data_IF_350348997292
#
_entry.id   IF_350348997292
#
_cell.length_a   1.000
_cell.length_b   1.000
_cell.length_c   1.000
_cell.angle_alpha   90.00
_cell.angle_beta   90.00
_cell.angle_gamma   90.00
#
_symmetry.space_group_name_H-M   'P 1'
#
loop_
_entity.id
_entity.type
_entity.pdbx_description
1 polymer ?
#
# COMPACT_ATOMS: atom_id res chain seq x y z
N UNK A 1 -44.49 -42.83 55.85
CA UNK A 1 -44.61 -41.29 55.82
C UNK A 1 -43.00 -41.17 55.03
N UNK A 2 -42.50 -41.04 53.82
CA UNK A 2 -41.12 -40.69 53.20
C UNK A 2 -41.38 -39.48 52.75
N UNK A 3 -40.48 -38.37 53.43
CA UNK A 3 -40.22 -36.97 52.93
C UNK A 3 -39.46 -37.16 51.86
N UNK A 4 -39.89 -36.42 50.15
CA UNK A 4 -38.65 -36.65 49.33
C UNK A 4 -38.43 -35.19 49.72
N UNK A 5 -36.93 -34.59 49.43
CA UNK A 5 -36.47 -33.33 49.53
C UNK A 5 -35.91 -33.30 48.37
N UNK A 6 -36.52 -31.90 46.83
CA UNK A 6 -35.91 -31.83 46.35
C UNK A 6 -34.77 -30.81 46.40
N UNK A 7 -34.03 -31.39 45.68
CA UNK A 7 -33.07 -31.18 45.51
C UNK A 7 -32.66 -29.91 44.46
N UNK A 8 -33.10 -28.76 44.24
CA UNK A 8 -33.08 -26.89 43.35
C UNK A 8 -31.21 -26.94 43.23
N UNK A 9 -30.89 -27.91 42.11
CA UNK A 9 -29.61 -27.03 41.28
C UNK A 9 -29.85 -26.12 40.62
N UNK A 10 -29.44 -25.10 41.16
CA UNK A 10 -29.05 -23.79 40.27
C UNK A 10 -28.03 -23.90 39.31
N UNK A 11 -28.29 -24.14 38.16
CA UNK A 11 -27.20 -23.94 37.29
C UNK A 11 -26.88 -22.14 36.50
N UNK A 12 -25.72 -21.74 37.43
CA UNK A 12 -24.78 -20.52 37.17
C UNK A 12 -24.67 -20.45 35.67
N UNK A 13 -25.39 -19.58 35.00
CA UNK A 13 -24.36 -19.31 33.49
C UNK A 13 -23.51 -18.54 33.42
N UNK A 14 -22.46 -18.67 33.26
CA UNK A 14 -21.61 -17.88 33.44
C UNK A 14 -21.09 -17.11 31.72
N UNK A 15 -21.57 -16.01 31.59
CA UNK A 15 -21.16 -15.60 30.35
C UNK A 15 -19.69 -14.75 30.37
N UNK A 16 -19.30 -15.72 29.65
CA UNK A 16 -17.88 -15.17 28.91
C UNK A 16 -17.64 -13.74 28.42
N UNK A 17 -17.60 -13.47 28.67
CA UNK A 17 -17.35 -11.47 27.21
C UNK A 17 -16.05 -11.48 26.65
N UNK A 18 -16.09 -12.24 25.94
CA UNK A 18 -14.32 -12.34 25.12
C UNK A 18 -14.37 -10.69 24.77
N UNK A 19 -13.82 -10.28 25.37
CA UNK A 19 -13.23 -9.06 24.90
C UNK A 19 -12.05 -8.88 23.80
N UNK A 20 -12.76 -9.09 22.10
CA UNK A 20 -11.84 -8.86 21.68
C UNK A 20 -10.84 -7.89 21.39
N UNK A 21 -9.35 -8.49 21.68
CA UNK A 21 -8.17 -7.40 21.66
C UNK A 21 -8.30 -6.37 20.39
N UNK A 22 -8.24 -5.70 20.48
CA UNK A 22 -7.92 -4.64 19.53
C UNK A 22 -6.79 -4.91 19.03
N UNK A 23 -5.99 -5.39 17.55
CA UNK A 23 -5.16 -5.62 17.13
C UNK A 23 -4.51 -4.36 16.89
N UNK A 24 -3.37 -3.57 17.36
CA UNK A 24 -2.53 -2.25 16.79
C UNK A 24 -1.99 -2.73 15.43
N UNK A 25 -2.76 -1.33 14.89
CA UNK A 25 -2.46 -1.40 13.47
C UNK A 25 -0.91 -1.62 13.13
N UNK A 26 -0.70 -2.64 11.84
CA UNK A 26 0.74 -3.07 11.38
C UNK A 26 1.35 -1.79 10.85
N UNK A 27 2.26 -1.90 10.38
CA UNK A 27 2.93 -1.26 9.23
C UNK A 27 2.25 -1.40 7.81
N UNK A 28 1.58 -2.37 7.52
CA UNK A 28 1.04 -2.20 6.50
C UNK A 28 -0.28 -1.62 6.46
N UNK A 29 -1.36 -2.04 7.56
CA UNK A 29 -2.23 -1.22 7.65
C UNK A 29 -2.41 0.47 7.23
N UNK A 30 -1.30 0.97 8.03
CA UNK A 30 -0.98 2.10 8.06
C UNK A 30 -0.32 2.49 6.10
N UNK A 31 -0.36 1.80 5.49
CA UNK A 31 -0.44 1.87 3.73
C UNK A 31 -1.88 1.66 3.35
N UNK A 32 -2.59 1.44 3.69
CA UNK A 32 -3.66 0.86 3.36
C UNK A 32 -4.31 2.23 2.61
N UNK A 33 -3.95 3.68 3.00
CA UNK A 33 -4.71 4.90 2.37
C UNK A 33 -4.08 4.69 0.82
N UNK A 34 -3.22 3.82 0.25
CA UNK A 34 -2.43 3.86 -1.08
C UNK A 34 -4.05 2.88 -2.09
N UNK A 35 -4.26 2.23 -1.33
CA UNK A 35 -5.09 1.06 -2.35
C UNK A 35 -6.82 1.63 -2.87
N UNK A 36 -6.68 1.48 -4.39
CA UNK A 36 -7.99 1.62 -5.03
C UNK A 36 -6.89 2.20 -6.67
N UNK A 37 -8.00 2.89 -6.61
CA UNK A 37 -7.47 3.39 -8.52
C UNK A 37 -6.96 4.70 -8.43
N UNK A 38 -6.27 5.31 -9.21
CA UNK A 38 -5.52 6.23 -9.25
C UNK A 38 -5.77 6.65 -10.59
N UNK A 39 -6.14 8.40 -11.28
CA UNK A 39 -5.34 8.42 -12.44
C UNK A 39 -5.07 9.81 -12.67
N UNK A 40 -4.09 10.13 -13.35
CA UNK A 40 -3.26 11.39 -13.78
C UNK A 40 -2.62 12.11 -14.97
N UNK A 41 -2.58 13.07 -15.25
CA UNK A 41 -2.04 13.79 -16.73
C UNK A 41 -0.55 13.34 -16.42
N UNK A 42 0.18 12.83 -17.61
CA UNK A 42 1.62 13.18 -17.39
C UNK A 42 2.00 13.47 -19.02
N UNK A 43 2.37 14.89 -19.01
CA UNK A 43 2.36 15.35 -19.99
C UNK A 43 1.25 14.86 -21.07
N UNK A 44 1.42 14.34 -22.77
CA UNK A 44 -0.12 14.31 -23.30
C UNK A 44 -0.64 12.75 -23.61
N UNK A 45 -0.02 12.35 -22.09
CA UNK A 45 -0.55 10.99 -21.73
C UNK A 45 -1.49 10.65 -20.49
N UNK A 46 -1.97 9.92 -19.78
CA UNK A 46 -2.61 9.60 -19.02
C UNK A 46 -1.80 8.47 -18.50
N UNK A 47 -1.66 8.63 -17.00
CA UNK A 47 -1.28 7.56 -15.91
C UNK A 47 -2.39 7.29 -14.91
N UNK A 48 -2.59 5.36 -14.89
CA UNK A 48 -3.07 4.60 -13.89
C UNK A 48 -2.45 3.91 -13.13
N UNK A 49 -2.87 4.28 -12.12
CA UNK A 49 -2.18 3.19 -11.00
C UNK A 49 -3.74 2.42 -10.29
N UNK A 50 -3.33 0.94 -9.90
CA UNK A 50 -4.42 0.32 -9.13
C UNK A 50 -3.33 -0.31 -8.17
N UNK A 51 -3.90 -0.14 -6.94
CA UNK A 51 -3.63 -0.88 -5.74
C UNK A 51 -4.48 -1.64 -4.72
N UNK A 52 -4.39 -3.02 -4.61
CA UNK A 52 -5.17 -3.79 -3.84
C UNK A 52 -5.53 -3.24 -2.45
N UNK A 53 -5.82 -3.64 -1.26
CA UNK A 53 -5.81 -3.22 -0.43
C UNK A 53 -4.79 -4.59 0.38
N UNK A 54 -3.90 -3.90 1.58
CA UNK A 54 -3.38 -4.78 2.61
C UNK A 54 -3.87 -6.02 2.55
N UNK A 55 -2.91 -7.44 2.39
CA UNK A 55 -3.34 -8.72 2.89
C UNK A 55 -2.71 -9.46 2.56
N UNK A 56 -3.11 -10.27 3.82
CA UNK A 56 -1.29 -11.39 4.44
C UNK A 56 -0.16 -10.74 5.03
N UNK A 57 1.00 -10.47 4.22
CA UNK A 57 2.33 -9.53 4.26
C UNK A 57 2.65 -8.88 2.64
N UNK A 58 1.05 -8.57 2.16
CA UNK A 58 1.82 -7.99 0.93
C UNK A 58 0.91 -6.55 0.17
N UNK A 59 0.71 -6.12 -0.66
CA UNK A 59 0.17 -5.13 -1.72
C UNK A 59 0.14 -5.30 -2.70
N UNK A 60 -0.49 -5.43 -3.51
CA UNK A 60 -0.28 -5.93 -5.28
C UNK A 60 -0.99 -4.98 -5.69
N UNK A 61 0.43 -3.97 -6.64
CA UNK A 61 0.20 -2.93 -7.66
C UNK A 61 0.06 -3.10 -8.87
N UNK A 62 -0.30 -2.57 -9.93
CA UNK A 62 0.25 -2.04 -11.29
C UNK A 62 -0.30 -0.47 -11.95
N UNK A 63 1.14 -0.46 -12.61
CA UNK A 63 0.68 1.03 -13.16
C UNK A 63 0.77 1.11 -14.98
N UNK A 64 0.31 1.99 -15.32
CA UNK A 64 0.41 2.02 -17.10
C UNK A 64 0.21 3.57 -17.19
N UNK A 65 1.16 4.02 -18.55
CA UNK A 65 0.24 4.83 -19.23
C UNK A 65 0.39 5.24 -20.61
N UNK A 66 -1.04 5.76 -21.28
CA UNK A 66 -0.97 5.87 -22.18
C UNK A 66 -1.33 7.09 -23.07
N UNK A 67 -0.62 6.70 -24.21
CA UNK A 67 -0.40 7.90 -24.66
C UNK A 67 -1.21 7.46 -26.49
N UNK A 68 -1.66 8.50 -26.75
CA UNK A 68 -2.29 8.00 -28.72
C UNK A 68 -2.87 6.59 -28.58
N UNK A 69 -3.31 6.02 -27.40
CA UNK A 69 -4.06 5.00 -27.54
C UNK A 69 -3.66 3.59 -27.24
N UNK A 70 -2.33 3.97 -27.25
CA UNK A 70 -0.88 2.98 -26.58
C UNK A 70 -0.85 2.93 -25.72
N UNK A 71 -0.12 1.87 -24.79
CA UNK A 71 0.73 1.54 -24.24
C UNK A 71 2.16 1.59 -24.06
N UNK A 72 3.08 2.84 -24.03
CA UNK A 72 4.44 2.64 -24.05
C UNK A 72 4.84 2.27 -23.09
N UNK A 73 4.56 2.26 -21.56
CA UNK A 73 4.77 1.99 -20.15
C UNK A 73 3.70 1.36 -19.44
N UNK A 74 4.60 -0.14 -18.85
CA UNK A 74 3.45 -0.01 -17.56
C UNK A 74 4.61 -0.96 -16.15
N UNK A 75 3.97 -1.59 -15.86
CA UNK A 75 4.61 -1.80 -14.72
C UNK A 75 3.68 -2.80 -13.34
N UNK A 76 4.31 -3.66 -12.76
CA UNK A 76 3.83 -4.35 -11.63
C UNK A 76 4.43 -3.69 -10.50
N UNK A 77 3.83 -3.79 -9.76
CA UNK A 77 4.43 -3.52 -8.13
C UNK A 77 3.65 -3.93 -7.02
N UNK A 78 4.60 -4.19 -5.98
CA UNK A 78 4.49 -4.99 -4.67
C UNK A 78 5.08 -4.28 -3.80
N UNK A 79 4.43 -4.04 -2.54
CA UNK A 79 5.18 -3.99 -1.03
C UNK A 79 4.65 -5.11 -0.29
N UNK A 80 5.77 -5.33 -0.18
CA UNK A 80 6.11 -6.77 1.09
C UNK A 80 7.20 -6.34 2.00
N UNK A 81 6.38 -7.73 2.96
CA UNK A 81 7.40 -8.01 4.20
C UNK A 81 8.44 -8.39 3.66
N UNK A 82 10.27 -8.09 4.07
CA UNK A 82 10.95 -8.66 3.73
C UNK A 82 12.19 -8.84 5.04
N UNK A 83 12.02 -9.71 6.20
CA UNK A 83 12.12 -9.99 7.49
C UNK A 83 11.51 -8.74 8.31
N UNK A 84 11.84 -8.07 8.98
CA UNK A 84 11.58 -7.03 9.95
C UNK A 84 10.87 -6.00 9.04
N UNK A 85 11.30 -5.49 7.38
CA UNK A 85 11.07 -4.36 6.92
C UNK A 85 9.93 -4.16 6.08
N UNK A 86 9.44 -3.45 5.47
CA UNK A 86 8.87 -3.50 4.16
C UNK A 86 9.39 -2.87 2.49
N UNK A 87 9.28 -4.24 1.95
CA UNK A 87 10.25 -3.33 0.89
C UNK A 87 9.21 -3.32 -0.36
N UNK A 88 9.22 -1.99 -1.23
CA UNK A 88 8.47 -1.86 -2.80
C UNK A 88 9.39 -2.77 -3.64
N UNK A 89 9.07 -2.99 -4.40
CA UNK A 89 9.14 -3.65 -5.54
C UNK A 89 8.81 -3.31 -6.71
N UNK A 90 9.58 -2.71 -7.63
CA UNK A 90 9.07 -2.12 -9.37
C UNK A 90 9.59 -3.26 -9.90
N UNK A 91 8.70 -3.48 -11.06
CA UNK A 91 9.05 -4.30 -12.04
C UNK A 91 8.34 -3.91 -13.50
N UNK A 92 8.78 -3.16 -14.38
CA UNK A 92 9.10 -2.09 -15.05
C UNK A 92 8.88 -2.98 -16.41
N UNK A 93 7.69 -2.90 -17.14
CA UNK A 93 7.85 -3.96 -18.06
C UNK A 93 7.92 -5.39 -18.48
N UNK A 94 7.91 -5.84 -17.14
CA UNK A 94 8.13 -7.25 -16.71
C UNK A 94 9.79 -7.66 -16.28
N UNK A 95 10.37 -6.67 -16.92
CA UNK A 95 12.22 -6.52 -16.07
C UNK A 95 12.47 -6.93 -14.88
N UNK A 96 13.53 -7.72 -14.37
CA UNK A 96 14.00 -8.20 -13.07
C UNK A 96 13.42 -6.87 -12.06
N UNK A 97 13.15 -7.81 -11.02
CA UNK A 97 12.35 -6.69 -10.21
C UNK A 97 13.61 -5.83 -9.36
N UNK A 98 13.24 -4.45 -9.17
CA UNK A 98 13.88 -3.60 -8.51
C UNK A 98 13.35 -3.58 -6.86
N UNK A 99 14.23 -4.25 -5.81
CA UNK A 99 13.27 -3.27 -4.30
C UNK A 99 13.87 -2.08 -3.82
N UNK A 100 12.63 -1.29 -3.10
CA UNK A 100 13.22 0.04 -2.36
C UNK A 100 12.85 -0.22 -0.99
N UNK A 101 13.42 -0.13 -0.11
CA UNK A 101 13.23 -0.36 1.31
C UNK A 101 12.16 0.55 1.69
N UNK A 102 11.37 0.88 1.95
CA UNK A 102 10.62 1.41 3.54
C UNK A 102 11.99 2.36 4.41
N UNK A 103 11.83 3.39 4.28
CA UNK A 103 12.58 4.68 5.46
C UNK A 103 11.47 5.19 5.87
N UNK A 104 10.83 6.25 5.80
CA UNK A 104 9.17 6.54 6.39
C UNK A 104 8.30 6.32 6.29
N UNK A 105 7.45 5.78 7.49
CA UNK A 105 6.12 6.26 7.21
C UNK A 105 5.22 6.48 8.04
N UNK A 106 4.54 7.69 7.67
CA UNK A 106 3.31 8.25 8.63
C UNK A 106 2.05 8.50 8.07
N UNK A 107 1.05 8.86 8.92
CA UNK A 107 -0.08 9.27 8.05
C UNK A 107 -0.22 10.11 6.75
N UNK A 108 -0.30 9.50 5.56
CA UNK A 108 -0.26 10.07 3.89
C UNK A 108 1.16 9.85 3.70
N UNK A 109 2.27 9.60 4.16
CA UNK A 109 3.44 9.71 3.43
C UNK A 109 3.74 8.34 3.37
N UNK A 110 4.76 7.90 2.37
CA UNK A 110 5.45 6.89 2.46
C UNK A 110 6.24 6.92 1.53
N UNK A 111 7.94 6.47 2.40
CA UNK A 111 8.93 6.51 1.33
C UNK A 111 9.99 5.47 1.13
N UNK A 112 9.99 5.24 -0.24
CA UNK A 112 11.18 3.96 -0.14
C UNK A 112 12.11 4.57 -0.67
N UNK A 113 13.28 3.62 -0.61
CA UNK A 113 15.16 4.10 -1.13
C UNK A 113 15.68 2.50 -1.61
N UNK A 114 16.43 3.18 -2.42
CA UNK A 114 17.50 2.10 -3.10
C UNK A 114 18.49 3.14 -3.48
N UNK A 115 19.68 3.79 -2.73
CA UNK A 115 20.56 4.31 -3.25
C UNK A 115 21.36 3.83 -4.13
N UNK A 116 21.39 2.89 -4.19
CA UNK A 116 22.98 1.95 -5.28
C UNK A 116 22.05 1.41 -6.70
N UNK A 117 20.61 2.33 -6.48
CA UNK A 117 19.97 2.03 -8.05
C UNK A 117 20.48 3.15 -9.04
N UNK A 118 19.95 3.05 -10.28
CA UNK A 118 20.26 4.29 -11.31
C UNK A 118 18.95 5.31 -10.53
N UNK A 119 18.25 5.85 -11.76
CA UNK A 119 17.08 6.94 -11.40
C UNK A 119 16.16 6.49 -11.50
N UNK A 120 15.02 5.94 -10.65
CA UNK A 120 15.34 6.65 -9.19
C UNK A 120 15.70 5.69 -7.99
N UNK A 121 16.56 6.73 -7.16
CA UNK A 121 16.43 6.40 -6.14
C UNK A 121 15.72 6.62 -4.97
N UNK A 122 14.89 7.21 -4.75
CA UNK A 122 13.66 7.63 -3.86
C UNK A 122 12.18 7.52 -4.74
N UNK A 123 11.28 6.42 -4.19
CA UNK A 123 9.92 6.91 -4.32
C UNK A 123 9.48 7.10 -3.31
N UNK A 124 8.19 8.21 -3.84
CA UNK A 124 7.37 8.46 -1.80
C UNK A 124 6.19 8.66 -2.88
N UNK A 125 5.21 7.71 -2.12
CA UNK A 125 3.36 8.06 -2.12
C UNK A 125 3.14 9.52 -0.91
N UNK A 126 2.54 9.92 -1.49
CA UNK A 126 1.86 11.25 -0.62
C UNK A 126 0.74 11.37 -0.84
N UNK A 127 -0.50 11.36 0.00
CA UNK A 127 -1.63 11.63 -0.03
C UNK A 127 -1.69 13.23 0.67
N UNK A 128 -2.91 13.93 0.15
CA UNK A 128 -3.29 15.29 -0.25
C UNK A 128 -4.12 15.43 0.38
N UNK A 129 -4.69 17.07 0.74
CA UNK A 129 -5.74 17.39 2.11
C UNK A 129 -7.29 16.93 1.21
N UNK A 130 -6.96 17.15 0.06
CA UNK A 130 -8.39 16.56 -1.15
C UNK A 130 -8.16 15.42 -1.10
N UNK A 131 -7.65 14.75 -0.54
CA UNK A 131 -7.87 13.20 -0.74
C UNK A 131 -7.09 12.34 -2.57
N UNK A 132 -6.13 13.27 -3.02
CA UNK A 132 -5.09 12.89 -4.32
C UNK A 132 -3.67 12.58 -3.84
N UNK A 133 -3.76 11.69 -4.62
CA UNK A 133 -2.20 10.74 -4.47
C UNK A 133 -0.83 11.61 -5.30
N UNK A 134 0.03 11.87 -4.87
CA UNK A 134 1.07 12.68 -5.84
C UNK A 134 2.43 11.00 -5.33
N UNK A 135 2.76 10.57 -6.59
CA UNK A 135 4.15 9.77 -6.16
C UNK A 135 4.69 10.66 -7.00
N UNK A 136 6.09 10.78 -6.45
CA UNK A 136 6.91 11.10 -6.68
C UNK A 136 8.50 10.23 -6.92
N UNK A 137 9.10 10.42 -7.56
CA UNK A 137 10.53 10.08 -8.24
C UNK A 137 11.62 10.56 -8.31
N UNK A 138 12.55 10.26 -7.65
CA UNK A 138 13.57 10.95 -6.98
C UNK A 138 15.04 10.30 -7.02
N UNK A 139 16.30 11.45 -7.11
CA UNK A 139 17.30 10.71 -7.31
C UNK A 139 18.30 11.65 -8.30
N UNK A 140 19.74 10.87 -8.54
CA UNK A 140 20.23 11.34 -9.67
C UNK A 140 20.15 11.00 -10.88
N UNK A 141 20.31 11.30 -11.55
CA UNK A 141 20.45 11.01 -13.41
C UNK A 141 21.56 11.92 -13.97
N UNK A 142 22.39 10.82 -14.16
CA UNK A 142 23.89 11.06 -14.96
C UNK A 142 24.26 12.79 -14.24
N UNK A 143 24.60 12.65 -13.07
CA UNK A 143 24.89 13.43 -11.77
C UNK A 143 24.73 15.05 -11.65
N UNK A 144 22.84 14.37 -12.36
CA UNK A 144 22.08 15.87 -12.03
C UNK A 144 21.02 15.22 -10.70
N UNK A 145 20.52 16.26 -10.10
CA UNK A 145 19.46 15.68 -9.24
C UNK A 145 17.92 15.92 -10.23
N UNK A 146 17.56 15.29 -10.15
CA UNK A 146 16.26 14.79 -11.34
C UNK A 146 14.73 14.69 -10.16
N UNK A 147 13.95 14.82 -9.98
CA UNK A 147 12.84 14.79 -9.68
C UNK A 147 11.21 14.73 -10.80
N UNK A 148 10.29 13.43 -10.48
CA UNK A 148 9.33 13.55 -11.65
C UNK A 148 8.32 13.39 -10.35
N UNK A 149 6.65 14.41 -11.15
CA UNK A 149 5.85 14.04 -10.28
C UNK A 149 5.10 13.27 -11.05
N UNK A 150 3.61 12.39 -10.07
CA UNK A 150 2.62 12.19 -10.46
C UNK A 150 1.71 12.15 -9.94
N UNK A 151 0.56 13.53 -10.34
CA UNK A 151 -0.35 13.40 -9.39
C UNK A 151 -1.44 13.52 -10.28
N UNK A 152 -2.06 12.25 -9.02
CA UNK A 152 -3.54 11.48 -9.93
C UNK A 152 -4.71 11.94 -8.72
N UNK A 153 -5.68 11.63 -9.14
CA UNK A 153 -6.92 11.95 -8.70
C UNK A 153 -7.36 10.21 -8.28
N UNK A 154 -8.24 10.16 -7.35
CA UNK A 154 -9.17 8.92 -7.13
C UNK A 154 -9.58 8.83 -8.35
N UNK A 155 -9.82 7.77 -8.64
CA UNK A 155 -10.93 6.98 -9.52
C UNK A 155 -12.18 6.00 -9.36
N UNK A 156 -13.22 5.59 -9.80
CA UNK A 156 -13.69 4.05 -9.82
C UNK A 156 -12.77 3.37 -10.53
N UNK A 157 -12.56 1.80 -9.54
CA UNK A 157 -12.07 0.76 -9.96
C UNK A 157 -13.24 -0.09 -11.32
N UNK A 158 -12.38 -0.31 -12.27
CA UNK A 158 -12.92 -0.83 -13.22
C UNK A 158 -13.65 -2.77 -12.88
#
# INVERSE_FOLDING_TARGET
>A
MIGRLAMLMAATFMVLLSVGARQTPTAFDKLAWIAGCWQGKMGSGVTQEQWMKPEGDSMLGMSRTVVNGRTPFFEFLQIKRDGEDLVYIARPQGKEPTPFKLVKLNEGTAVFENPNHDFPQRITYQRQIDGSLIAFLEGEDKGKAKRVEFPMQRVKCD
#
